data_IF_050656818267
#
_entry.id   IF_050656818267
#
_cell.length_a   1.000
_cell.length_b   1.000
_cell.length_c   1.000
_cell.angle_alpha   90.00
_cell.angle_beta   90.00
_cell.angle_gamma   90.00
#
_symmetry.space_group_name_H-M   'P 1'
#
loop_
_entity.id
_entity.type
_entity.pdbx_description
1 polymer ?
#
# COMPACT_ATOMS: atom_id res chain seq x y z
N UNK A 1 -4.63 8.46 9.24
CA UNK A 1 -3.98 6.99 9.57
C UNK A 1 -2.50 7.30 8.95
N UNK A 2 -2.16 6.29 10.07
CA UNK A 2 -0.69 5.95 10.44
C UNK A 2 -0.08 4.89 9.24
N UNK A 3 1.06 5.62 9.01
CA UNK A 3 1.51 5.00 7.99
C UNK A 3 3.23 4.48 8.62
N UNK A 4 3.33 3.21 8.64
CA UNK A 4 4.71 2.44 8.63
C UNK A 4 5.75 2.61 7.33
N UNK A 5 6.94 3.57 7.66
CA UNK A 5 8.20 3.34 6.68
C UNK A 5 8.20 1.91 6.08
N UNK A 6 8.77 1.72 5.26
CA UNK A 6 9.15 0.35 4.28
C UNK A 6 10.49 0.45 3.55
N UNK A 7 11.27 -0.30 3.53
CA UNK A 7 12.53 -0.35 2.71
C UNK A 7 12.49 -0.86 1.56
N UNK A 8 12.34 0.36 0.40
CA UNK A 8 11.82 -0.25 -0.82
C UNK A 8 12.79 0.79 -1.83
N UNK A 9 12.53 0.69 -3.47
CA UNK A 9 13.37 1.35 -4.46
C UNK A 9 12.28 2.83 -4.13
N UNK A 10 11.20 2.29 -4.18
CA UNK A 10 9.92 3.02 -4.58
C UNK A 10 9.23 3.65 -3.68
N UNK A 11 8.49 2.89 -2.94
CA UNK A 11 7.85 2.98 -1.75
C UNK A 11 8.44 3.73 -0.19
N UNK A 12 7.49 4.97 0.09
CA UNK A 12 8.33 5.21 1.12
C UNK A 12 7.51 4.43 2.55
N UNK A 13 6.28 4.99 2.97
CA UNK A 13 5.49 4.34 3.88
C UNK A 13 4.34 3.57 3.37
N UNK A 14 3.71 3.17 4.31
CA UNK A 14 2.32 1.99 3.99
C UNK A 14 1.59 2.04 4.89
N UNK A 15 0.44 2.46 5.14
CA UNK A 15 -0.87 2.00 6.03
C UNK A 15 -1.95 1.78 6.01
N UNK A 16 -2.35 1.26 7.04
CA UNK A 16 -4.15 0.64 6.77
C UNK A 16 -4.98 0.95 7.72
N UNK A 17 -6.36 0.80 7.14
CA UNK A 17 -7.40 1.51 7.91
C UNK A 17 -8.65 0.04 8.29
N UNK A 18 -8.16 -0.63 9.43
CA UNK A 18 -9.06 -2.31 9.45
C UNK A 18 -10.62 -1.56 9.14
N UNK A 19 -11.11 -0.54 9.56
CA UNK A 19 -12.90 0.00 9.83
C UNK A 19 -13.07 0.22 8.19
N UNK A 20 -12.04 0.86 7.48
CA UNK A 20 -12.74 1.15 6.26
C UNK A 20 -12.26 0.21 5.44
N UNK A 21 -11.18 -0.90 5.31
CA UNK A 21 -10.48 -1.86 4.47
C UNK A 21 -9.62 -0.59 3.45
N UNK A 22 -8.97 0.51 3.67
CA UNK A 22 -8.30 1.14 2.81
C UNK A 22 -6.90 1.03 3.31
N UNK A 23 -5.94 0.59 2.00
CA UNK A 23 -4.63 0.95 2.16
C UNK A 23 -4.06 2.15 1.67
N UNK A 24 -2.92 2.73 2.21
CA UNK A 24 -2.60 4.32 1.98
C UNK A 24 -1.30 3.64 1.55
N UNK A 25 -0.51 4.38 0.32
CA UNK A 25 0.67 3.99 -0.10
C UNK A 25 0.96 5.67 -0.38
N UNK A 26 2.21 5.31 0.44
CA UNK A 26 3.85 7.14 -0.32
C UNK A 26 4.47 5.77 -0.75
N UNK A 27 4.71 7.56 -2.28
CA UNK A 27 5.90 6.83 -3.10
C UNK A 27 6.92 7.68 -2.50
N UNK A 28 8.09 7.49 -3.14
CA UNK A 28 9.17 8.68 -2.44
C UNK A 28 9.25 9.56 -3.68
N UNK A 29 8.36 9.30 -4.48
CA UNK A 29 8.47 11.24 -5.31
C UNK A 29 7.30 11.73 -4.78
N UNK A 30 6.42 11.82 -3.36
CA UNK A 30 5.84 12.15 -2.79
C UNK A 30 4.44 12.14 -2.97
N UNK A 31 4.05 11.14 -4.14
CA UNK A 31 2.75 10.96 -3.99
C UNK A 31 2.44 9.77 -2.97
N UNK A 32 0.86 10.31 -2.94
CA UNK A 32 0.14 9.04 -1.53
C UNK A 32 -1.06 8.59 -2.83
N UNK A 33 -1.47 7.59 -2.57
CA UNK A 33 -2.51 7.14 -3.05
C UNK A 33 -3.36 6.23 -1.90
N UNK A 34 -5.06 5.89 -2.24
CA UNK A 34 -5.17 5.34 -1.14
C UNK A 34 -6.07 3.87 -2.07
N UNK A 35 -5.89 2.78 -1.76
CA UNK A 35 -6.46 1.93 -2.67
C UNK A 35 -7.45 0.81 -1.62
N UNK A 36 -8.99 0.45 -2.21
CA UNK A 36 -10.39 0.68 -1.72
C UNK A 36 -10.46 -0.90 -1.57
N UNK A 37 -11.57 -1.01 -0.29
CA UNK A 37 -11.70 -2.67 -0.22
C UNK A 37 -10.53 -3.75 -0.46
N UNK A 38 -9.20 -3.13 0.16
CA UNK A 38 -8.52 -4.28 0.37
C UNK A 38 -8.33 -5.37 1.74
N UNK A 39 -8.60 -6.52 1.53
CA UNK A 39 -8.64 -7.03 2.58
C UNK A 39 -7.35 -7.01 3.46
N UNK A 40 -7.11 -7.43 4.81
CA UNK A 40 -5.98 -7.14 5.63
C UNK A 40 -5.25 -8.15 5.63
N UNK A 41 -5.78 -9.15 4.84
CA UNK A 41 -4.84 -9.93 4.78
C UNK A 41 -3.46 -9.79 3.84
N UNK A 42 -4.66 -8.85 2.33
CA UNK A 42 -3.22 -8.40 1.12
C UNK A 42 -2.19 -7.52 1.97
N UNK A 43 -2.69 -6.55 3.23
CA UNK A 43 -2.16 -5.98 3.66
C UNK A 43 -0.85 -6.60 4.19
N UNK A 44 -1.70 -7.40 5.36
CA UNK A 44 0.12 -7.98 5.87
C UNK A 44 0.91 -8.98 4.90
N UNK A 45 0.21 -9.68 3.54
CA UNK A 45 1.05 -9.89 2.74
C UNK A 45 2.01 -8.91 2.08
N UNK A 46 1.95 -8.11 1.69
CA UNK A 46 2.36 -6.87 1.61
C UNK A 46 3.88 -6.13 2.49
N UNK A 47 3.39 -5.93 3.51
CA UNK A 47 4.47 -5.88 4.79
C UNK A 47 5.30 -6.73 5.23
N UNK A 48 4.88 -8.57 4.35
CA UNK A 48 5.76 -9.26 4.48
C UNK A 48 6.61 -9.45 3.72
N UNK A 49 6.19 -9.08 2.44
CA UNK A 49 6.68 -9.14 1.09
C UNK A 49 8.44 -8.70 0.92
N UNK A 50 9.20 -9.48 -0.06
CA UNK A 50 10.76 -9.21 0.23
C UNK A 50 10.92 -8.02 -0.66
N UNK A 51 9.72 -7.86 -1.92
CA UNK A 51 10.19 -6.58 -2.49
C UNK A 51 8.28 -5.93 -2.46
N UNK A 52 8.42 -4.95 -1.63
CA UNK A 52 7.29 -4.28 -1.02
C UNK A 52 6.83 -4.07 -2.85
N UNK A 53 7.71 -2.87 -3.37
CA UNK A 53 7.36 -2.16 -4.68
C UNK A 53 6.78 -3.58 -5.39
N UNK A 54 7.70 -4.52 -5.95
CA UNK A 54 6.87 -5.50 -6.42
C UNK A 54 5.73 -6.36 -5.85
N UNK A 55 5.70 -6.61 -4.68
CA UNK A 55 4.17 -7.07 -4.69
C UNK A 55 3.13 -5.88 -4.75
N UNK A 56 3.22 -4.53 -4.35
CA UNK A 56 2.24 -3.68 -4.78
C UNK A 56 1.91 -3.99 -6.35
N UNK A 57 2.90 -3.40 -7.51
CA UNK A 57 2.86 -3.27 -8.79
C UNK A 57 1.69 -5.19 -9.10
N UNK A 58 2.46 -6.15 -8.57
CA UNK A 58 1.44 -7.24 -9.42
C UNK A 58 0.61 -7.52 -8.64
N UNK A 59 -0.03 -6.87 -7.32
CA UNK A 59 -1.06 -7.73 -6.66
C UNK A 59 -2.21 -6.62 -6.00
N UNK A 60 -1.59 -5.91 -6.28
CA UNK A 60 -2.65 -4.55 -5.52
C UNK A 60 -3.06 -3.75 -6.84
N UNK A 61 -2.17 -2.93 -7.64
CA UNK A 61 -2.17 -1.66 -8.42
C UNK A 61 -3.60 -1.85 -9.71
N UNK A 62 -3.70 -3.15 -10.06
CA UNK A 62 -4.35 -3.43 -11.47
C UNK A 62 -5.55 -4.09 -10.63
N UNK A 63 -5.75 -4.22 -8.78
CA UNK A 63 -6.74 -5.32 -8.48
C UNK A 63 -7.45 -4.53 -7.68
N UNK A 64 -7.12 -3.22 -7.37
CA UNK A 64 -8.27 -2.39 -6.49
C UNK A 64 -8.40 -1.05 -7.43
N UNK A 65 -9.80 -0.84 -6.59
CA UNK A 65 -9.93 0.85 -6.91
C UNK A 65 -9.14 2.11 -5.88
N UNK A 66 -8.63 2.80 -6.73
CA UNK A 66 -7.86 3.63 -6.01
C UNK A 66 -8.39 5.23 -6.31
N UNK A 67 -7.46 6.50 -5.36
CA UNK A 67 -6.81 7.53 -5.90
C UNK A 67 -6.13 8.07 -4.49
N UNK A 68 -6.00 8.75 -6.03
CA UNK A 68 -4.53 10.05 -5.99
C UNK A 68 -5.30 10.87 -4.80
N UNK A 69 -4.18 11.38 -3.40
CA UNK A 69 -5.05 12.10 -2.07
C UNK A 69 -3.99 13.30 -2.45
#
# INVERSE_FOLDING_TARGET
MNRTPVTSSNVASVGYDTNTMTLEVEFRNGSVYQYFDVPETVYQDLMSASSVGTYLNQNIKASYRYAQI
#
